data_IF_626381155213
#
_entry.id   IF_626381155213
#
_cell.length_a   1.000
_cell.length_b   1.000
_cell.length_c   1.000
_cell.angle_alpha   90.00
_cell.angle_beta   90.00
_cell.angle_gamma   90.00
#
_symmetry.space_group_name_H-M   'P 1'
#
loop_
_entity.id
_entity.type
_entity.pdbx_description
1 polymer ?
#
# COMPACT_ATOMS: atom_id res chain seq x y z
N UNK A 1 -26.70 -22.49 1.57
CA UNK A 1 -26.79 -22.74 -0.03
C UNK A 1 -25.15 -23.08 -0.36
N UNK A 2 -24.68 -23.99 -1.22
CA UNK A 2 -23.47 -23.68 -1.53
C UNK A 2 -22.66 -23.05 -2.26
N UNK A 3 -22.03 -22.17 -1.85
CA UNK A 3 -21.05 -20.92 -2.89
C UNK A 3 -20.34 -21.25 -4.31
N UNK A 4 -19.41 -20.73 -4.87
CA UNK A 4 -18.60 -21.26 -5.88
C UNK A 4 -17.40 -19.82 -5.90
N UNK A 5 -16.70 -20.50 -5.79
CA UNK A 5 -15.19 -19.73 -6.01
C UNK A 5 -14.84 -19.90 -7.57
N UNK A 6 -14.15 -18.88 -7.95
CA UNK A 6 -13.31 -18.26 -9.08
C UNK A 6 -12.10 -17.42 -8.91
N UNK A 7 -10.75 -18.15 -9.33
CA UNK A 7 -9.60 -17.23 -8.68
C UNK A 7 -8.96 -17.29 -10.26
N UNK A 8 -8.60 -16.11 -10.52
CA UNK A 8 -7.73 -15.92 -11.50
C UNK A 8 -6.76 -14.49 -11.15
N UNK A 9 -5.48 -15.14 -12.33
CA UNK A 9 -4.66 -14.08 -12.40
C UNK A 9 -4.93 -12.95 -13.92
N UNK A 10 -4.78 -11.48 -13.67
CA UNK A 10 -4.77 -10.70 -14.20
C UNK A 10 -3.78 -9.50 -14.75
N UNK A 11 -4.10 -9.45 -15.78
CA UNK A 11 -2.72 -8.09 -16.34
C UNK A 11 -3.58 -6.99 -16.83
N UNK A 12 -3.18 -6.26 -16.14
CA UNK A 12 -3.67 -4.45 -16.76
C UNK A 12 -2.54 -3.66 -17.23
N UNK A 13 -2.28 -3.21 -18.52
CA UNK A 13 -1.10 -2.61 -18.90
C UNK A 13 -1.56 -1.42 -17.73
N UNK A 14 -0.52 -0.60 -17.50
CA UNK A 14 -0.33 0.51 -17.55
C UNK A 14 -0.44 1.65 -18.22
N UNK A 15 -1.22 3.14 -17.93
CA UNK A 15 -0.72 3.81 -19.09
C UNK A 15 0.26 4.64 -19.34
N UNK A 16 1.38 4.51 -18.22
CA UNK A 16 2.43 5.14 -18.36
C UNK A 16 3.30 4.06 -17.18
N UNK A 17 4.28 3.47 -17.60
CA UNK A 17 5.68 3.36 -17.00
C UNK A 17 5.65 3.59 -15.41
N UNK A 18 5.31 2.93 -14.49
CA UNK A 18 5.89 3.19 -12.87
C UNK A 18 7.40 2.83 -12.67
N UNK A 19 7.93 3.79 -12.07
CA UNK A 19 9.88 3.66 -11.63
C UNK A 19 9.87 4.09 -10.30
N UNK A 20 10.45 2.97 -9.60
CA UNK A 20 10.44 2.97 -7.91
C UNK A 20 12.35 3.09 -7.92
N UNK A 21 12.92 3.54 -6.73
CA UNK A 21 13.92 2.66 -6.66
C UNK A 21 14.42 1.50 -7.03
N UNK A 22 13.52 0.39 -6.65
CA UNK A 22 13.44 -1.40 -6.73
C UNK A 22 13.20 -1.74 -8.25
N UNK A 23 12.96 -1.04 -9.54
CA UNK A 23 12.44 -1.24 -10.73
C UNK A 23 11.42 0.11 -11.56
N UNK A 24 11.06 -0.79 -12.66
CA UNK A 24 10.02 -0.37 -13.55
C UNK A 24 9.07 -1.40 -13.82
N UNK A 25 7.92 -0.91 -13.66
CA UNK A 25 6.59 -1.97 -13.82
C UNK A 25 5.96 -1.46 -15.25
N UNK A 26 5.65 -1.71 -15.85
CA UNK A 26 4.45 -1.59 -17.35
C UNK A 26 3.65 -2.41 -16.99
N UNK A 27 3.02 -2.93 -16.04
CA UNK A 27 1.77 -3.51 -15.80
C UNK A 27 0.90 -3.91 -14.20
N UNK A 28 -0.12 -3.92 -14.03
CA UNK A 28 -0.53 -4.03 -12.62
C UNK A 28 -0.69 -5.85 -13.12
N UNK A 29 -0.06 -6.83 -12.15
CA UNK A 29 -0.31 -8.31 -12.34
C UNK A 29 -1.32 -8.49 -11.35
N UNK A 30 -2.25 -8.66 -11.21
CA UNK A 30 -3.13 -8.57 -9.98
C UNK A 30 -3.85 -10.10 -10.05
N UNK A 31 -4.36 -10.68 -8.56
CA UNK A 31 -5.23 -12.04 -8.50
C UNK A 31 -6.65 -11.53 -8.08
N UNK A 32 -7.78 -11.83 -8.83
CA UNK A 32 -9.14 -11.34 -8.35
C UNK A 32 -9.55 -12.72 -8.14
N UNK A 33 -10.32 -12.53 -6.98
CA UNK A 33 -11.22 -13.78 -6.37
C UNK A 33 -12.81 -13.27 -6.64
N UNK A 34 -13.62 -13.82 -6.89
CA UNK A 34 -15.17 -13.91 -6.95
C UNK A 34 -15.57 -15.30 -6.20
N UNK A 35 -16.97 -14.50 -5.26
CA UNK A 35 -17.31 -16.12 -4.53
C UNK A 35 -18.69 -15.26 -4.67
N UNK A 36 -19.57 -16.09 -5.33
CA UNK A 36 -20.77 -16.66 -5.49
C UNK A 36 -21.90 -16.84 -4.66
N UNK A 37 -23.11 -16.64 -3.90
CA UNK A 37 -23.68 -17.53 -3.38
C UNK A 37 -25.41 -16.80 -3.55
N UNK A 38 -26.29 -17.27 -4.08
CA UNK A 38 -27.61 -16.57 -4.19
C UNK A 38 -28.00 -15.98 -5.19
N UNK A 39 -26.97 -16.01 -6.23
CA UNK A 39 -26.93 -14.95 -7.39
C UNK A 39 -25.95 -13.39 -6.93
N UNK A 40 -25.68 -13.34 -5.97
CA UNK A 40 -24.53 -12.21 -5.40
C UNK A 40 -23.39 -12.68 -5.49
N UNK A 41 -22.70 -12.26 -6.04
CA UNK A 41 -20.52 -12.16 -5.87
C UNK A 41 -20.14 -11.02 -5.63
N UNK A 42 -19.48 -11.31 -4.49
CA UNK A 42 -18.58 -10.76 -4.24
C UNK A 42 -17.13 -10.85 -4.50
N UNK A 43 -16.66 -9.64 -4.90
CA UNK A 43 -15.22 -9.51 -5.58
C UNK A 43 -13.99 -9.37 -4.24
N UNK A 44 -13.07 -9.99 -5.03
CA UNK A 44 -12.13 -9.31 -4.34
C UNK A 44 -10.63 -9.07 -5.16
N UNK A 45 -9.70 -8.55 -4.53
CA UNK A 45 -8.45 -8.38 -5.93
C UNK A 45 -7.33 -7.97 -4.60
N UNK A 46 -5.70 -8.46 -5.47
CA UNK A 46 -4.41 -8.64 -4.66
C UNK A 46 -3.72 -8.08 -5.66
N UNK A 47 -2.56 -7.58 -5.49
CA UNK A 47 -1.42 -6.94 -5.67
C UNK A 47 -0.20 -7.92 -5.49
N UNK A 48 0.11 -9.49 -5.76
CA UNK A 48 1.48 -9.87 -5.26
C UNK A 48 2.49 -9.30 -5.19
N UNK A 49 3.20 -9.25 -4.07
CA UNK A 49 4.33 -8.28 -4.11
C UNK A 49 5.70 -9.28 -4.31
N UNK A 50 6.44 -8.90 -5.33
CA UNK A 50 7.58 -9.43 -5.37
C UNK A 50 8.78 -9.60 -3.98
N UNK A 51 8.58 -8.25 -3.34
CA UNK A 51 9.48 -7.49 -2.36
C UNK A 51 9.32 -8.54 -1.21
N UNK A 52 8.25 -9.14 -1.15
CA UNK A 52 7.25 -10.39 -0.13
C UNK A 52 7.75 -11.86 -0.25
N UNK A 53 7.91 -11.90 -1.73
CA UNK A 53 8.13 -13.20 -2.27
C UNK A 53 6.80 -14.02 -2.84
N UNK A 54 5.79 -13.01 -3.31
CA UNK A 54 4.75 -13.66 -3.56
C UNK A 54 5.04 -13.08 -5.67
N UNK A 55 3.44 -14.33 -6.17
CA UNK A 55 3.53 -13.99 -7.46
C UNK A 55 2.23 -14.36 -7.82
N UNK A 56 1.94 -13.72 -8.89
CA UNK A 56 0.11 -14.27 -9.04
C UNK A 56 0.21 -15.67 -8.82
N UNK A 57 1.18 -16.91 -9.54
CA UNK A 57 1.05 -18.59 -9.32
C UNK A 57 1.45 -18.90 -7.96
N UNK A 58 1.97 -18.02 -6.92
CA UNK A 58 2.02 -18.70 -5.87
C UNK A 58 0.73 -18.19 -5.09
N UNK A 59 0.26 -16.85 -5.26
CA UNK A 59 -0.99 -16.62 -4.73
C UNK A 59 -2.08 -17.26 -4.87
N UNK A 60 -2.73 -17.62 -5.96
CA UNK A 60 -3.71 -18.89 -7.01
C UNK A 60 -3.15 -20.12 -5.96
N UNK A 61 -1.95 -20.29 -5.75
CA UNK A 61 -1.54 -21.59 -5.25
C UNK A 61 -1.57 -22.23 -4.17
N UNK A 62 -1.98 -20.48 -3.21
CA UNK A 62 -2.12 -20.65 -1.47
C UNK A 62 -3.93 -20.86 -1.78
N UNK A 63 -4.39 -20.10 -2.44
CA UNK A 63 -5.94 -19.80 -2.26
C UNK A 63 -6.50 -21.44 -2.46
N UNK A 64 -6.17 -22.40 -3.63
CA UNK A 64 -6.87 -23.19 -4.38
C UNK A 64 -6.68 -24.20 -3.73
N UNK A 65 -6.03 -25.18 -2.86
CA UNK A 65 -6.49 -25.84 -1.39
C UNK A 65 -7.60 -25.94 -0.89
N UNK A 66 -8.13 -24.53 -0.27
CA UNK A 66 -9.49 -23.73 0.13
C UNK A 66 -10.57 -23.80 0.28
N UNK A 67 -10.60 -23.89 -1.36
CA UNK A 67 -11.69 -24.15 -2.45
C UNK A 67 -12.98 -24.73 -1.87
N UNK A 68 -13.03 -25.96 -1.80
CA UNK A 68 -13.92 -26.71 -0.60
C UNK A 68 -14.40 -26.06 0.40
N UNK A 69 -13.65 -25.41 1.11
CA UNK A 69 -13.87 -25.49 2.64
C UNK A 69 -14.93 -23.43 2.36
N UNK A 70 -13.76 -22.58 1.24
CA UNK A 70 -14.50 -21.02 0.96
C UNK A 70 -15.89 -21.57 0.40
N UNK A 71 -16.00 -22.64 -0.29
CA UNK A 71 -17.49 -23.08 -0.79
C UNK A 71 -18.29 -23.36 -0.37
N UNK A 72 -17.65 -24.14 1.01
CA UNK A 72 -18.72 -24.79 2.12
C UNK A 72 -19.32 -24.10 2.68
N UNK A 73 -18.77 -22.71 3.13
CA UNK A 73 -19.67 -21.46 3.92
C UNK A 73 -18.48 -20.72 4.72
N UNK A 74 -17.05 -20.81 4.82
CA UNK A 74 -15.48 -20.15 5.71
C UNK A 74 -16.22 -18.37 5.62
N UNK A 75 -15.88 -18.34 6.81
CA UNK A 75 -16.15 -16.49 6.89
C UNK A 75 -15.06 -16.19 6.98
N UNK A 76 -14.84 -14.69 6.61
CA UNK A 76 -13.45 -14.51 6.88
C UNK A 76 -12.67 -14.36 8.52
N UNK A 77 -13.40 -14.27 9.28
CA UNK A 77 -12.86 -14.44 10.28
C UNK A 77 -11.92 -15.60 10.64
N UNK A 78 -12.56 -16.91 10.33
CA UNK A 78 -11.83 -18.56 9.94
C UNK A 78 -10.93 -18.32 9.00
N UNK A 79 -10.83 -17.11 7.75
CA UNK A 79 -9.88 -17.54 7.17
C UNK A 79 -8.67 -16.92 7.51
N UNK A 80 -8.84 -15.94 8.90
CA UNK A 80 -7.43 -15.75 9.45
C UNK A 80 -6.93 -16.84 10.44
N UNK A 81 -7.17 -18.04 10.23
CA UNK A 81 -6.49 -19.42 10.90
C UNK A 81 -6.03 -19.94 9.89
N UNK A 82 -6.55 -19.57 7.87
CA UNK A 82 -6.22 -20.75 7.40
C UNK A 82 -4.56 -20.18 6.34
N UNK A 83 -5.24 -18.69 5.96
CA UNK A 83 -4.40 -18.34 5.34
C UNK A 83 -3.35 -17.11 6.13
N UNK A 84 -1.94 -17.38 6.09
CA UNK A 84 -1.29 -16.23 6.39
C UNK A 84 -1.14 -14.41 5.47
N UNK A 85 -1.39 -13.58 6.50
CA UNK A 85 -0.75 -12.35 6.06
C UNK A 85 -0.36 -12.50 4.52
N UNK A 86 -0.99 -11.64 3.68
CA UNK A 86 -0.09 -11.44 2.19
C UNK A 86 -1.42 -11.37 1.37
N UNK A 87 -1.09 -11.09 0.16
CA UNK A 87 -2.30 -10.97 -1.21
C UNK A 87 -2.71 -12.13 -1.04
N UNK A 88 -3.04 -13.48 -0.96
CA UNK A 88 -3.58 -14.64 -1.00
C UNK A 88 -5.04 -13.99 0.03
N UNK A 89 -4.42 -13.99 0.94
CA UNK A 89 -5.76 -13.41 2.08
C UNK A 89 -6.36 -12.18 1.85
N UNK A 90 -5.65 -11.60 1.82
CA UNK A 90 -6.47 -10.50 0.84
C UNK A 90 -7.50 -10.39 -0.35
N UNK A 91 -7.03 -11.18 -1.16
CA UNK A 91 -7.53 -11.46 -2.05
C UNK A 91 -9.53 -12.32 -1.74
N UNK A 92 -9.22 -13.28 -0.75
CA UNK A 92 -10.31 -14.03 -0.59
C UNK A 92 -11.15 -13.18 0.80
N UNK A 93 -10.42 -12.44 1.55
CA UNK A 93 -11.46 -11.25 2.44
C UNK A 93 -11.70 -9.99 2.21
N UNK A 94 -11.51 -9.63 1.24
CA UNK A 94 -11.93 -8.32 0.17
C UNK A 94 -13.35 -9.42 -0.55
N UNK A 95 -13.22 -10.50 -0.91
CA UNK A 95 -14.55 -10.79 -1.67
C UNK A 95 -15.18 -11.54 -0.88
N UNK A 96 -15.08 -11.92 0.36
CA UNK A 96 -15.64 -12.36 1.39
C UNK A 96 -16.76 -11.19 1.75
N UNK A 97 -15.77 -9.74 2.02
CA UNK A 97 -16.54 -8.70 2.60
C UNK A 97 -17.39 -8.29 1.67
N UNK A 98 -16.82 -7.87 0.49
CA UNK A 98 -18.26 -7.75 -0.72
C UNK A 98 -19.56 -8.98 -0.40
N UNK A 99 -19.44 -9.67 -0.32
CA UNK A 99 -19.99 -10.66 -0.50
C UNK A 99 -21.34 -10.51 0.43
N UNK A 100 -20.72 -10.39 1.96
CA UNK A 100 -21.15 -10.32 2.96
C UNK A 100 -22.16 -9.14 2.75
N UNK A 101 -22.01 -8.29 2.70
CA UNK A 101 -22.27 -6.83 2.81
C UNK A 101 -23.63 -6.90 1.54
N UNK A 102 -23.07 -7.46 0.37
CA UNK A 102 -24.39 -7.26 -0.65
C UNK A 102 -25.54 -8.13 -0.39
N UNK A 103 -25.12 -9.54 0.66
CA UNK A 103 -26.12 -10.23 1.24
C UNK A 103 -27.07 -9.70 2.05
N UNK A 104 -26.23 -8.94 2.77
CA UNK A 104 -26.92 -8.10 4.31
C UNK A 104 -27.15 -6.69 3.24
N UNK A 105 -27.29 -6.54 2.42
CA UNK A 105 -27.94 -5.11 1.48
C UNK A 105 -27.48 -3.81 2.15
N UNK A 106 -26.66 -3.80 2.72
CA UNK A 106 -25.20 -2.91 3.23
C UNK A 106 -24.29 -2.75 2.66
N UNK A 107 -23.32 -1.87 3.36
CA UNK A 107 -21.88 -1.69 3.33
C UNK A 107 -21.04 -1.76 4.36
N UNK A 108 -19.46 -1.70 4.01
CA UNK A 108 -18.82 -2.19 4.97
C UNK A 108 -18.50 -1.08 6.34
N UNK A 109 -18.87 0.43 5.81
CA UNK A 109 -18.40 1.18 6.66
C UNK A 109 -19.98 1.25 8.10
N UNK A 110 -21.19 0.87 7.41
CA UNK A 110 -22.23 0.99 8.21
C UNK A 110 -22.06 -0.10 8.68
N UNK A 111 -21.48 -1.37 8.41
CA UNK A 111 -21.07 -2.46 9.05
C UNK A 111 -20.05 -2.58 10.74
N UNK A 112 -19.54 -1.41 10.04
CA UNK A 112 -18.16 -1.56 11.12
C UNK A 112 -18.63 0.26 11.99
N UNK A 113 -19.68 0.84 11.89
CA UNK A 113 -20.69 1.93 12.71
C UNK A 113 -19.42 2.86 12.51
N UNK A 114 -18.87 3.10 10.78
CA UNK A 114 -18.79 4.36 10.75
C UNK A 114 -19.44 5.49 10.41
N UNK A 115 -19.58 7.01 10.51
CA UNK A 115 -20.14 7.84 10.57
C UNK A 115 -20.82 8.12 9.13
N UNK A 116 -21.68 8.19 8.92
CA UNK A 116 -22.09 8.14 7.17
C UNK A 116 -23.09 9.68 6.86
N UNK A 117 -23.04 10.44 5.99
CA UNK A 117 -21.78 9.86 4.46
C UNK A 117 -20.50 9.99 5.28
N UNK A 118 -19.34 8.61 4.59
CA UNK A 118 -18.36 9.01 4.46
C UNK A 118 -17.97 10.49 3.95
N UNK A 119 -16.89 11.09 4.25
CA UNK A 119 -16.48 12.39 4.08
C UNK A 119 -14.53 11.78 2.84
N UNK A 120 -14.73 13.02 2.12
CA UNK A 120 -13.85 13.18 1.20
C UNK A 120 -12.78 13.25 1.70
N UNK A 121 -11.52 12.12 1.50
CA UNK A 121 -10.14 12.18 1.94
C UNK A 121 -9.18 12.01 0.47
N UNK A 122 -8.58 13.04 1.09
CA UNK A 122 -7.20 13.61 -0.40
C UNK A 122 -6.44 11.92 -0.79
N UNK A 123 -6.21 12.09 -1.65
CA UNK A 123 -5.47 10.48 -2.34
C UNK A 123 -3.93 11.63 -2.34
N UNK A 124 -3.30 11.10 -2.75
CA UNK A 124 -1.57 11.28 -3.24
C UNK A 124 -1.80 10.58 -4.78
N UNK A 125 -1.13 11.41 -5.37
CA UNK A 125 -0.77 11.38 -7.02
C UNK A 125 0.81 10.98 -6.81
N UNK A 126 1.13 10.23 -7.21
CA UNK A 126 2.94 10.19 -7.16
C UNK A 126 3.60 10.54 -8.56
N UNK A 127 4.44 10.99 -8.34
CA UNK A 127 5.70 11.73 -9.34
C UNK A 127 6.67 10.62 -8.86
N UNK A 128 6.90 9.49 -10.02
CA UNK A 128 7.78 8.53 -10.48
C UNK A 128 9.26 9.34 -10.25
N UNK A 129 10.02 8.16 -9.49
CA UNK A 129 11.56 8.39 -9.77
C UNK A 129 12.06 8.64 -11.62
N UNK A 130 12.62 9.94 -11.65
CA UNK A 130 13.18 10.07 -13.21
C UNK A 130 14.21 11.25 -12.88
N UNK A 131 15.25 11.68 -13.21
CA UNK A 131 15.73 13.12 -13.34
C UNK A 131 14.92 14.25 -13.18
N UNK A 132 15.65 15.41 -12.68
CA UNK A 132 14.81 16.32 -11.73
C UNK A 132 14.28 17.14 -12.87
N UNK A 133 14.73 17.62 -14.16
CA UNK A 133 13.82 17.99 -15.11
C UNK A 133 12.37 16.86 -15.03
N UNK A 134 12.55 16.15 -15.10
CA UNK A 134 11.29 15.02 -15.59
C UNK A 134 10.81 14.81 -14.45
N UNK A 135 11.00 15.00 -13.13
CA UNK A 135 10.15 14.75 -12.37
C UNK A 135 9.31 15.98 -12.07
N UNK A 136 9.60 17.27 -12.63
CA UNK A 136 9.67 18.51 -12.38
C UNK A 136 8.49 18.77 -13.36
N UNK A 137 7.91 18.09 -14.61
CA UNK A 137 7.18 18.16 -15.47
C UNK A 137 6.10 17.48 -15.09
N UNK A 138 6.22 16.01 -14.70
CA UNK A 138 5.65 15.54 -14.17
C UNK A 138 4.75 16.13 -12.95
N UNK A 139 5.27 16.49 -12.30
CA UNK A 139 4.91 17.26 -10.99
C UNK A 139 3.51 18.30 -11.72
N UNK A 140 4.75 19.66 -12.12
CA UNK A 140 3.45 20.38 -12.77
C UNK A 140 2.10 20.11 -13.64
N UNK A 141 1.87 18.87 -13.97
CA UNK A 141 0.86 18.33 -14.68
C UNK A 141 -0.17 17.98 -13.74
N UNK A 142 0.04 18.06 -12.52
CA UNK A 142 -0.22 17.68 -11.41
C UNK A 142 -0.29 18.74 -9.76
N UNK A 143 -0.34 19.80 -10.15
CA UNK A 143 0.45 21.08 -8.98
C UNK A 143 -0.91 21.46 -8.53
N UNK A 144 -2.20 21.07 -8.48
CA UNK A 144 -3.56 21.41 -8.44
C UNK A 144 -3.71 20.21 -7.62
N UNK A 145 -3.55 19.19 -7.25
CA UNK A 145 -3.75 17.90 -6.07
C UNK A 145 -3.70 18.48 -5.11
N UNK A 146 -4.47 18.30 -3.93
CA UNK A 146 -4.00 18.24 -2.60
C UNK A 146 -2.99 17.54 -2.05
N UNK A 147 -2.35 16.21 -2.44
CA UNK A 147 -1.35 15.72 -1.74
C UNK A 147 -0.87 15.15 -3.38
N UNK A 148 0.76 15.27 -3.01
CA UNK A 148 1.78 14.61 -3.94
C UNK A 148 2.76 14.00 -2.96
N UNK A 149 3.05 12.37 -3.62
CA UNK A 149 3.91 11.58 -3.07
C UNK A 149 5.30 11.41 -4.12
N UNK A 150 6.57 11.93 -3.94
CA UNK A 150 7.62 12.01 -4.43
C UNK A 150 8.47 10.42 -4.73
N UNK A 151 8.59 9.84 -5.14
CA UNK A 151 9.87 8.86 -5.35
C UNK A 151 10.89 9.32 -5.99
N UNK A 152 12.10 9.29 -4.69
CA UNK A 152 13.21 9.71 -4.70
C UNK A 152 14.44 8.33 -4.32
N UNK A 153 15.53 8.51 -4.75
CA UNK A 153 16.67 7.81 -4.43
C UNK A 153 18.08 8.55 -4.27
N UNK A 154 19.40 7.45 -3.52
CA UNK A 154 20.24 8.11 -2.95
C UNK A 154 21.44 8.97 -4.29
N UNK A 155 20.53 8.70 -6.00
CA UNK A 155 21.27 10.08 -6.74
C UNK A 155 21.82 11.30 -6.07
N UNK A 156 20.53 11.46 -6.54
CA UNK A 156 20.34 13.29 -6.26
C UNK A 156 19.00 13.67 -5.17
N UNK A 157 18.92 13.09 -4.16
CA UNK A 157 17.75 13.60 -3.37
C UNK A 157 16.74 15.09 -3.24
N UNK A 158 18.08 16.24 -3.10
CA UNK A 158 17.88 17.19 -3.36
C UNK A 158 17.70 17.98 -4.68
N UNK A 159 18.40 17.62 -5.46
CA UNK A 159 17.36 18.39 -6.64
C UNK A 159 16.45 17.92 -7.07
N UNK A 160 15.99 16.72 -6.90
CA UNK A 160 14.69 16.14 -7.02
C UNK A 160 14.05 16.69 -6.45
N UNK A 161 13.84 16.69 -5.20
CA UNK A 161 13.19 17.16 -4.36
C UNK A 161 12.91 18.78 -4.17
N UNK A 162 13.61 19.63 -5.01
CA UNK A 162 13.50 20.84 -5.05
C UNK A 162 13.12 21.24 -6.26
N UNK A 163 13.13 20.48 -7.54
CA UNK A 163 12.51 20.29 -8.68
C UNK A 163 11.49 20.15 -8.37
N UNK A 164 10.78 19.46 -7.93
CA UNK A 164 9.16 18.84 -7.59
C UNK A 164 8.56 20.31 -6.85
N UNK A 165 9.00 20.48 -6.01
CA UNK A 165 8.64 21.61 -5.16
C UNK A 165 8.45 23.06 -5.92
N UNK A 166 9.37 23.48 -6.68
CA UNK A 166 9.40 23.96 -7.37
C UNK A 166 8.11 24.35 -8.77
N UNK A 167 7.77 23.03 -9.27
CA UNK A 167 7.23 22.91 -10.13
C UNK A 167 5.57 22.32 -9.50
N UNK A 168 5.79 22.57 -8.28
CA UNK A 168 3.95 22.25 -7.38
C UNK A 168 4.68 22.68 -5.82
N UNK A 169 4.38 24.17 -5.79
CA UNK A 169 4.36 24.71 -5.08
C UNK A 169 3.55 24.54 -3.57
N UNK A 170 2.14 24.28 -4.12
CA UNK A 170 1.18 24.22 -3.07
C UNK A 170 0.89 22.63 -2.74
N UNK A 171 1.12 21.90 -3.29
CA UNK A 171 0.71 20.44 -2.72
C UNK A 171 1.11 20.08 -1.63
N UNK A 172 0.64 19.15 -0.69
CA UNK A 172 1.44 18.59 0.50
C UNK A 172 1.84 17.99 -0.17
N UNK A 173 3.32 17.47 0.91
CA UNK A 173 4.03 16.26 -0.20
C UNK A 173 4.45 14.75 0.84
N UNK A 174 4.56 14.11 0.90
CA UNK A 174 5.07 12.94 0.85
C UNK A 174 5.97 12.27 -0.08
N UNK A 175 7.32 12.27 0.80
CA UNK A 175 8.67 11.86 0.52
C UNK A 175 8.90 10.46 0.68
N UNK A 176 8.86 9.41 -0.15
CA UNK A 176 9.13 8.00 -0.32
C UNK A 176 10.49 7.74 -0.98
N UNK A 177 11.53 7.23 -0.08
CA UNK A 177 12.78 6.45 -0.73
C UNK A 177 12.73 5.24 -1.04
N UNK A 178 11.70 4.35 -0.73
CA UNK A 178 11.64 3.36 -1.06
C UNK A 178 12.58 2.26 -0.20
N UNK A 179 13.36 2.14 1.10
CA UNK A 179 14.03 1.63 1.34
C UNK A 179 15.72 2.36 0.98
N UNK A 180 15.67 2.74 0.29
CA UNK A 180 16.75 3.82 -0.48
C UNK A 180 17.86 3.98 0.00
N UNK A 181 17.62 5.05 1.15
CA UNK A 181 18.64 5.94 1.83
C UNK A 181 19.11 5.24 3.55
N UNK A 182 19.96 6.06 3.59
CA UNK A 182 20.77 5.37 5.16
C UNK A 182 20.88 6.23 6.28
N UNK A 183 20.80 6.27 7.74
CA UNK A 183 20.07 7.19 8.41
C UNK A 183 21.15 8.59 8.80
N UNK A 184 22.01 8.25 7.68
CA UNK A 184 22.86 9.22 7.75
C UNK A 184 22.55 10.34 6.45
N UNK A 185 21.68 9.86 5.63
CA UNK A 185 20.88 10.43 4.49
C UNK A 185 19.95 10.94 5.17
N UNK A 186 19.08 10.60 6.34
CA UNK A 186 17.70 10.87 6.36
C UNK A 186 18.21 12.38 7.51
N UNK A 187 19.25 12.19 8.26
CA UNK A 187 19.92 13.06 9.14
C UNK A 187 20.69 14.49 8.71
N UNK A 188 21.11 14.47 7.04
CA UNK A 188 21.55 15.26 6.09
C UNK A 188 20.37 15.89 5.65
N UNK A 189 19.57 15.56 4.94
CA UNK A 189 18.59 15.91 4.62
C UNK A 189 17.43 16.15 5.58
N UNK A 190 17.48 16.72 7.10
CA UNK A 190 15.90 17.24 7.61
C UNK A 190 16.15 18.93 7.63
N UNK A 191 16.98 19.74 7.23
CA UNK A 191 17.21 20.90 7.04
C UNK A 191 16.00 21.30 5.48
N UNK A 192 16.69 20.70 4.50
CA UNK A 192 16.07 20.58 3.39
C UNK A 192 14.25 20.41 3.36
N UNK A 193 14.32 19.03 4.11
CA UNK A 193 12.93 18.52 4.62
C UNK A 193 12.17 19.65 4.93
N UNK A 194 12.50 20.43 6.35
CA UNK A 194 11.84 21.61 6.23
C UNK A 194 11.93 22.80 5.70
N UNK A 195 13.00 23.31 4.69
CA UNK A 195 12.69 24.48 3.72
C UNK A 195 11.43 23.72 2.78
N UNK A 196 11.36 22.62 2.15
CA UNK A 196 10.76 22.32 1.32
C UNK A 196 9.34 21.46 1.66
N UNK A 197 9.36 21.99 3.24
CA UNK A 197 7.57 22.33 3.83
C UNK A 197 7.14 20.01 3.33
N UNK A 198 8.05 19.29 3.83
CA UNK A 198 7.96 18.37 3.27
C UNK A 198 6.86 17.63 4.49
N UNK A 199 5.69 16.93 4.61
CA UNK A 199 4.84 16.65 5.77
C UNK A 199 5.07 15.18 6.04
N UNK A 200 5.46 14.23 5.56
CA UNK A 200 5.64 13.17 6.01
C UNK A 200 6.95 12.42 4.62
N UNK A 201 7.87 11.57 5.79
CA UNK A 201 8.91 11.08 5.25
C UNK A 201 8.76 9.17 5.15
N UNK A 202 8.53 8.64 4.10
CA UNK A 202 8.03 7.13 4.15
C UNK A 202 8.78 6.10 4.00
N UNK A 203 8.95 5.55 4.92
CA UNK A 203 10.34 4.29 4.51
C UNK A 203 11.70 4.47 3.90
N UNK A 204 12.33 5.13 4.93
CA UNK A 204 13.66 5.47 4.49
C UNK A 204 14.29 4.80 4.32
N UNK A 205 14.60 3.59 5.30
CA UNK A 205 15.65 2.80 5.26
C UNK A 205 14.98 1.32 5.51
N UNK A 206 16.06 0.46 4.80
CA UNK A 206 15.52 -0.97 4.43
C UNK A 206 14.95 -1.44 5.73
N UNK A 207 13.91 -2.41 5.97
CA UNK A 207 12.98 -2.78 6.77
C UNK A 207 13.90 -3.63 7.79
N UNK A 208 15.40 -4.22 7.27
CA UNK A 208 16.07 -4.99 8.26
C UNK A 208 17.23 -3.96 8.75
N UNK A 209 17.18 -2.69 7.98
CA UNK A 209 17.85 -1.47 8.63
C UNK A 209 17.73 -0.52 9.61
N UNK A 210 16.39 -0.59 9.95
CA UNK A 210 15.74 0.46 10.08
C UNK A 210 16.34 0.88 11.85
N UNK A 211 16.31 -0.56 12.23
CA UNK A 211 16.37 -0.27 13.81
C UNK A 211 17.36 0.84 14.46
N UNK A 212 18.17 1.58 13.50
CA UNK A 212 19.17 2.61 13.09
C UNK A 212 18.67 3.97 13.19
N UNK A 213 16.78 4.10 13.78
CA UNK A 213 15.65 4.62 14.17
C UNK A 213 15.76 4.92 15.33
N UNK A 214 15.82 3.77 15.66
CA UNK A 214 16.01 3.95 17.40
C UNK A 214 16.35 5.16 18.17
N UNK A 215 15.20 6.00 19.10
CA UNK A 215 16.03 7.28 18.93
C UNK A 215 16.35 8.36 18.79
N UNK A 216 16.12 8.24 17.37
CA UNK A 216 16.50 9.20 16.38
C UNK A 216 15.19 9.99 16.46
N UNK A 217 15.54 11.50 16.48
CA UNK A 217 14.28 12.26 16.32
C UNK A 217 14.21 12.94 15.42
N UNK A 218 13.26 12.49 14.53
CA UNK A 218 13.10 13.39 13.14
C UNK A 218 12.26 15.09 13.17
N UNK A 219 12.69 15.88 12.35
CA UNK A 219 12.29 17.18 12.70
C UNK A 219 10.31 16.82 11.53
N UNK A 220 10.64 16.11 10.85
CA UNK A 220 9.24 15.77 10.21
C UNK A 220 8.60 14.07 10.72
N UNK A 221 7.15 14.00 10.84
CA UNK A 221 6.92 12.69 11.08
C UNK A 221 7.34 11.37 9.85
N UNK A 222 7.62 10.29 10.67
CA UNK A 222 8.54 9.14 9.65
C UNK A 222 7.26 8.04 9.41
N UNK A 223 7.12 7.46 8.24
CA UNK A 223 5.76 6.47 8.42
C UNK A 223 6.75 5.06 7.77
N UNK A 224 6.43 3.91 8.42
CA UNK A 224 6.64 2.59 8.58
C UNK A 224 5.93 2.09 7.18
N UNK A 225 6.51 1.43 6.14
CA UNK A 225 5.30 0.95 5.00
C UNK A 225 6.10 -0.76 4.91
N UNK A 226 6.99 -1.10 4.74
CA UNK A 226 8.23 -2.06 4.23
C UNK A 226 8.47 -2.86 6.03
N UNK A 227 8.57 -1.98 6.54
CA UNK A 227 9.06 -2.64 8.29
C UNK A 227 8.03 -3.11 8.79
N UNK A 228 6.09 -2.89 8.43
CA UNK A 228 4.88 -3.27 8.95
C UNK A 228 4.43 -3.87 8.09
N UNK A 229 3.67 -4.73 8.31
CA UNK A 229 2.84 -5.92 7.55
C UNK A 229 1.45 -6.05 8.17
N UNK A 230 1.52 -6.33 9.39
CA UNK A 230 0.30 -6.95 10.30
C UNK A 230 0.13 -6.11 11.77
N UNK A 231 -0.67 -6.34 12.61
CA UNK A 231 -0.65 -5.64 13.78
C UNK A 231 0.43 -6.33 14.85
N UNK A 232 0.95 -7.70 14.44
CA UNK A 232 1.86 -8.05 15.38
C UNK A 232 3.52 -7.34 15.25
N UNK A 233 3.61 -6.58 14.13
CA UNK A 233 4.93 -6.29 14.06
C UNK A 233 5.34 -5.06 14.90
N UNK A 234 3.48 -4.27 15.26
CA UNK A 234 3.81 -2.83 15.71
C UNK A 234 4.64 -2.86 16.98
N UNK A 235 4.78 -4.03 17.80
CA UNK A 235 5.84 -4.28 18.63
C UNK A 235 7.16 -3.88 19.13
N UNK A 236 7.85 -4.64 17.52
CA UNK A 236 9.02 -4.78 17.33
C UNK A 236 9.17 -3.44 16.19
N UNK A 237 8.18 -2.56 15.91
CA UNK A 237 8.90 -1.23 14.84
C UNK A 237 10.07 -0.02 15.84
N UNK A 238 11.21 0.42 15.48
CA UNK A 238 12.01 1.28 16.12
C UNK A 238 10.82 2.50 16.68
N UNK A 239 11.16 3.13 17.92
CA UNK A 239 10.85 4.29 18.22
C UNK A 239 10.78 5.14 17.20
N UNK A 240 11.62 5.77 16.47
CA UNK A 240 11.91 6.54 15.69
C UNK A 240 10.32 6.30 14.79
N UNK A 241 9.59 5.57 13.85
CA UNK A 241 8.61 5.62 13.18
C UNK A 241 7.16 6.28 14.15
N UNK A 242 6.84 7.16 13.85
CA UNK A 242 5.46 8.08 14.35
C UNK A 242 3.94 7.29 13.47
N UNK A 243 4.38 7.32 12.46
CA UNK A 243 2.82 6.67 11.09
C UNK A 243 3.38 5.14 11.17
N UNK A 244 2.43 4.82 10.17
CA UNK A 244 2.19 3.61 9.80
C UNK A 244 1.68 3.61 8.68
N UNK A 245 1.88 3.11 7.74
CA UNK A 245 1.20 2.53 6.25
C UNK A 245 0.44 1.27 6.25
N UNK A 246 -1.12 1.07 6.41
CA UNK A 246 -1.37 -0.06 6.44
C UNK A 246 -1.67 -0.30 4.47
N UNK A 247 -1.51 -1.32 4.51
CA UNK A 247 -1.70 -1.90 2.70
C UNK A 247 -2.23 -3.19 3.06
N UNK A 248 -3.80 -3.52 2.39
CA UNK A 248 -4.70 -4.82 2.87
C UNK A 248 -3.81 -6.20 2.46
N UNK A 249 -2.70 -5.85 1.30
CA UNK A 249 -2.10 -6.67 0.89
C UNK A 249 -1.16 -7.23 1.89
N UNK A 250 -0.62 -6.72 2.69
CA UNK A 250 0.15 -6.61 3.92
C UNK A 250 -0.41 -7.10 4.83
N UNK A 251 -1.34 -6.70 5.22
CA UNK A 251 -2.61 -7.18 6.61
C UNK A 251 -2.96 -8.48 6.86
N UNK A 252 -3.42 -9.12 4.53
CA UNK A 252 -4.36 -9.28 4.26
C UNK A 252 -5.91 -9.60 4.46
N UNK A 253 -6.30 -8.23 4.03
CA UNK A 253 -7.56 -8.01 3.64
C UNK A 253 -7.94 -6.78 4.91
N UNK A 254 -9.25 -6.64 5.10
CA UNK A 254 -9.74 -5.58 5.62
C UNK A 254 -9.61 -6.11 7.06
N UNK A 255 -10.27 -7.70 7.15
CA UNK A 255 -10.39 -7.89 8.33
C UNK A 255 -9.22 -8.10 9.38
N UNK A 256 -7.90 -8.40 8.65
CA UNK A 256 -6.72 -8.03 9.26
C UNK A 256 -6.00 -6.78 9.56
N UNK A 257 -6.60 -6.07 8.88
CA UNK A 257 -6.30 -4.69 9.21
C UNK A 257 -7.29 -3.64 9.87
N UNK A 258 -8.38 -4.41 10.83
CA UNK A 258 -9.12 -3.48 11.63
C UNK A 258 -8.35 -4.47 13.16
#
# INVERSE_FOLDING_TARGET
MRRSLTVQGENFPLSTPFRISRGTKTAAEVVTVRITQDGLTGWGEAVPYARYGETVETTIAAIEPLRDALEAGVGREELLGLLPAGAARNAVDCALWDLEMRLAGTDAATSLGIPTPLQPIPTALTVGLDTPARMAEAALAIANVPLVKVKVDRSDPAAQLRAVRRAAPRPRMIVDPNESWTIEDVRALQDLMIELRIDLLEQPLPANEDGALAGFRSAIPIAADESIHSAEDLDALPDGYDIVNIKLDKSGGLTGAL
#
